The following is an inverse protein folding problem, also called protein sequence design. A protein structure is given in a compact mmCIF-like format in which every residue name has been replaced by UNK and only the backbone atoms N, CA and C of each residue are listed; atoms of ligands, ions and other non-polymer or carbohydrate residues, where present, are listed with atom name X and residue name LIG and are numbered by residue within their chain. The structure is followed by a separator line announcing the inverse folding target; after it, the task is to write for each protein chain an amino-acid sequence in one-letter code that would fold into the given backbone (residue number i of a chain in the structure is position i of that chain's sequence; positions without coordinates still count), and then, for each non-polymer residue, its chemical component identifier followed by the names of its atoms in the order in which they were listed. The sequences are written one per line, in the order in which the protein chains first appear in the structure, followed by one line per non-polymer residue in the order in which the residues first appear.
data_IF_075213178742
#
_entry.id   IF_075213178742
#
_cell.length_a   1.000
_cell.length_b   1.000
_cell.length_c   1.000
_cell.angle_alpha   90.00
_cell.angle_beta   90.00
_cell.angle_gamma   90.00
#
_symmetry.space_group_name_H-M   'P 1'
#
loop_
_entity.id
_entity.type
_entity.pdbx_description
1 polymer ?
#
# COMPACT_ATOMS: atom_id res chain seq x y z
N UNK A 1 0.75 -6.84 12.72
CA UNK A 1 2.35 -7.28 12.99
C UNK A 1 2.15 -8.00 14.36
N UNK A 2 2.78 -7.91 15.63
CA UNK A 2 2.95 -8.31 16.78
C UNK A 2 1.89 -9.29 17.05
N UNK A 3 0.72 -8.98 16.64
CA UNK A 3 -0.11 -10.44 17.03
C UNK A 3 -0.16 -11.69 15.88
N UNK A 4 0.52 -11.31 14.56
CA UNK A 4 0.01 -12.25 13.54
C UNK A 4 0.48 -13.36 13.51
N UNK A 5 1.53 -13.74 14.27
CA UNK A 5 1.50 -15.52 14.45
C UNK A 5 0.46 -16.45 15.22
N UNK A 6 -0.13 -15.37 16.38
CA UNK A 6 -1.51 -16.04 16.94
C UNK A 6 -2.69 -16.23 16.00
N UNK A 7 -2.93 -14.75 14.90
CA UNK A 7 -3.80 -14.91 14.25
C UNK A 7 -3.52 -15.78 13.53
N UNK A 8 -2.39 -16.03 12.92
CA UNK A 8 -2.46 -17.08 11.46
C UNK A 8 -2.48 -18.60 12.08
N UNK A 9 -2.27 -19.31 13.27
CA UNK A 9 -2.45 -20.10 13.93
C UNK A 9 -3.99 -20.48 14.22
N UNK A 10 -5.02 -19.45 14.24
CA UNK A 10 -6.13 -19.71 14.28
C UNK A 10 -6.61 -19.50 13.01
N UNK A 11 -6.81 -18.55 12.18
CA UNK A 11 -6.64 -18.90 10.71
C UNK A 11 -6.66 -19.87 10.18
N UNK A 12 -5.51 -20.88 10.11
CA UNK A 12 -5.07 -22.53 10.06
C UNK A 12 -6.20 -23.28 10.30
N UNK A 13 -6.87 -23.22 12.27
CA UNK A 13 -7.37 -23.65 12.38
C UNK A 13 -9.00 -23.69 12.50
N UNK A 14 -9.12 -22.69 11.74
CA UNK A 14 -10.83 -21.94 11.65
C UNK A 14 -11.04 -22.48 10.05
N UNK A 15 -9.67 -22.49 9.09
CA UNK A 15 -10.42 -22.44 8.09
C UNK A 15 -9.77 -21.09 7.18
N UNK A 16 -10.39 -19.66 8.39
CA UNK A 16 -10.53 -18.79 7.62
C UNK A 16 -9.66 -18.29 7.06
N UNK A 17 -10.27 -17.02 5.79
CA UNK A 17 -9.69 -16.26 5.19
C UNK A 17 -9.12 -14.82 5.72
N UNK A 18 -7.92 -14.81 5.09
CA UNK A 18 -7.90 -13.15 6.06
C UNK A 18 -7.65 -12.21 4.78
N UNK A 19 -8.53 -10.85 5.01
CA UNK A 19 -8.60 -10.08 3.49
C UNK A 19 -7.84 -8.73 4.37
N UNK A 20 -6.90 -8.52 3.88
CA UNK A 20 -6.55 -6.99 4.29
C UNK A 20 -7.42 -6.26 3.55
N UNK A 21 -7.61 -5.14 4.60
CA UNK A 21 -7.81 -3.48 4.26
C UNK A 21 -7.18 -2.18 3.95
N UNK A 22 -6.07 -2.44 4.50
CA UNK A 22 -4.61 -1.32 4.39
C UNK A 22 -4.63 -1.14 2.58
N UNK A 23 -4.74 -0.10 2.09
CA UNK A 23 -4.72 0.18 0.14
C UNK A 23 -3.64 -0.44 -0.13
N UNK A 24 -2.52 -0.59 0.53
CA UNK A 24 -1.01 -1.34 -0.16
C UNK A 24 -1.33 -2.68 -0.39
N UNK A 25 -1.62 -3.34 1.34
CA UNK A 25 -1.98 -4.74 1.17
C UNK A 25 -3.08 -5.13 0.40
N UNK A 26 -4.21 -4.72 0.55
CA UNK A 26 -5.58 -4.64 -0.16
C UNK A 26 -4.83 -5.02 -1.52
N UNK A 27 -4.57 -3.99 -2.33
CA UNK A 27 -4.28 -3.84 -3.45
C UNK A 27 -3.33 -5.29 -4.19
N UNK A 28 -2.36 -5.39 -3.39
CA UNK A 28 -1.59 -6.57 -3.12
C UNK A 28 -2.43 -7.95 -3.43
N UNK A 29 -3.37 -8.13 -2.47
CA UNK A 29 -4.05 -8.92 -2.23
C UNK A 29 -5.17 -9.65 -3.44
N UNK A 30 -5.53 -8.05 -4.22
CA UNK A 30 -6.44 -8.23 -5.24
C UNK A 30 -5.99 -8.33 -6.22
N UNK A 31 -4.75 -8.01 -6.53
CA UNK A 31 -4.26 -8.13 -8.07
C UNK A 31 -3.27 -9.45 -7.82
N UNK A 32 -3.58 -10.20 -6.75
CA UNK A 32 -2.46 -11.64 -6.56
C UNK A 32 -4.19 -13.00 -6.47
N UNK A 33 -5.36 -12.47 -6.44
CA UNK A 33 -6.38 -13.30 -6.99
C UNK A 33 -5.92 -13.82 -8.08
N UNK A 34 -6.31 -15.79 -7.95
CA UNK A 34 -6.07 -16.39 -9.14
C UNK A 34 -4.91 -16.66 -9.39
N UNK A 35 -3.51 -16.01 -8.94
CA UNK A 35 -2.55 -16.15 -9.31
C UNK A 35 -1.60 -16.97 -8.70
N UNK A 36 -0.64 -18.06 -9.03
CA UNK A 36 0.45 -18.57 -8.13
C UNK A 36 1.96 -17.64 -8.13
N UNK A 37 2.07 -17.82 -7.05
CA UNK A 37 3.19 -16.96 -5.88
C UNK A 37 4.40 -17.17 -6.04
N UNK A 38 4.78 -18.48 -7.10
CA UNK A 38 5.86 -18.72 -8.12
C UNK A 38 5.69 -18.00 -9.20
N UNK A 39 4.81 -17.54 -9.55
CA UNK A 39 5.30 -16.44 -10.94
C UNK A 39 5.79 -15.05 -10.24
N UNK A 40 5.48 -14.93 -9.36
CA UNK A 40 5.32 -13.09 -8.80
C UNK A 40 7.65 -13.55 -8.66
N UNK A 41 7.76 -11.93 -9.40
CA UNK A 41 9.06 -11.52 -10.01
C UNK A 41 9.34 -10.75 -8.19
N UNK A 42 8.52 -9.30 -8.85
CA UNK A 42 8.49 -8.07 -7.77
C UNK A 42 7.38 -7.69 -7.47
N UNK A 43 7.44 -6.95 -6.15
CA UNK A 43 6.44 -6.83 -5.66
C UNK A 43 6.49 -5.24 -5.30
N UNK A 44 6.27 -3.92 -5.77
CA UNK A 44 6.57 -2.93 -5.22
C UNK A 44 5.47 -2.12 -4.69
N UNK A 45 5.66 -1.70 -2.99
CA UNK A 45 4.64 -0.88 -2.16
C UNK A 45 5.14 0.24 -2.39
N UNK A 46 3.78 0.94 -2.96
CA UNK A 46 3.84 2.60 -3.29
C UNK A 46 3.78 3.51 -1.87
N UNK A 47 4.74 4.32 -1.55
CA UNK A 47 4.61 5.49 -0.86
C UNK A 47 4.44 6.92 -1.60
N UNK A 48 4.32 7.58 -0.60
CA UNK A 48 3.74 9.10 -1.21
C UNK A 48 5.16 10.03 -0.77
N UNK A 49 5.96 8.86 0.27
CA UNK A 49 7.21 10.11 0.36
C UNK A 49 6.78 10.83 1.51
N UNK A 50 5.64 11.36 1.93
CA UNK A 50 5.05 11.90 3.15
C UNK A 50 5.36 13.36 3.26
N UNK A 51 4.87 14.07 4.12
CA UNK A 51 5.03 15.58 3.59
C UNK A 51 6.75 16.06 3.82
N UNK A 52 7.02 15.54 4.01
CA UNK A 52 8.70 15.93 3.99
C UNK A 52 9.76 15.52 2.73
N UNK A 53 9.06 14.78 1.46
CA UNK A 53 9.55 14.15 0.54
C UNK A 53 10.82 15.38 -0.52
N UNK A 54 10.33 16.58 -0.24
CA UNK A 54 11.26 17.26 -1.30
C UNK A 54 11.84 17.96 -0.38
N UNK A 55 12.05 17.69 1.07
CA UNK A 55 12.96 18.73 2.20
C UNK A 55 14.24 18.13 2.50
N UNK A 56 15.40 19.45 2.31
CA UNK A 56 16.90 19.33 2.59
C UNK A 56 16.74 18.87 4.13
N UNK A 57 17.80 18.25 4.51
CA UNK A 57 18.23 17.60 5.90
C UNK A 57 18.25 19.38 7.16
N UNK A 58 18.82 19.79 6.20
CA UNK A 58 18.74 21.34 6.87
C UNK A 58 17.45 22.16 7.63
N UNK A 59 16.55 21.66 6.51
CA UNK A 59 14.86 21.82 6.60
C UNK A 59 14.34 21.41 7.65
N UNK A 60 14.56 19.82 7.72
CA UNK A 60 14.17 18.47 8.41
C UNK A 60 14.11 19.19 9.49
N UNK A 61 15.54 19.58 10.05
CA UNK A 61 15.93 20.17 11.77
C UNK A 61 15.01 21.61 12.34
N UNK A 62 14.16 21.92 11.13
CA UNK A 62 13.37 22.78 11.68
C UNK A 62 11.88 22.47 11.49
N UNK A 63 11.64 21.50 11.19
CA UNK A 63 10.24 20.88 11.03
C UNK A 63 9.12 20.84 12.75
N UNK A 64 8.09 21.23 12.73
CA UNK A 64 6.90 21.09 13.71
C UNK A 64 6.18 20.24 13.80
N UNK A 65 5.50 19.76 15.08
CA UNK A 65 4.69 18.88 15.07
C UNK A 65 3.44 19.19 14.07
N UNK A 66 2.65 20.46 13.81
CA UNK A 66 1.57 20.67 12.60
C UNK A 66 2.32 20.13 11.42
N UNK A 67 3.11 20.28 11.22
CA UNK A 67 3.83 19.67 9.76
C UNK A 67 4.41 18.10 9.40
N UNK A 68 4.21 17.67 10.82
CA UNK A 68 4.89 16.37 11.05
C UNK A 68 3.20 15.48 10.70
N UNK A 69 1.85 16.09 11.47
CA UNK A 69 0.81 15.46 11.43
C UNK A 69 -0.13 15.54 10.20
N UNK A 70 0.36 16.66 9.13
CA UNK A 70 -0.16 17.18 7.82
C UNK A 70 0.14 16.22 6.70
N UNK A 71 -0.80 15.44 6.80
CA UNK A 71 -0.29 14.63 4.86
C UNK A 71 -1.05 14.86 4.08
N UNK A 72 0.42 14.98 2.79
CA UNK A 72 -0.64 15.61 1.67
C UNK A 72 -1.60 15.18 0.71
N UNK A 73 -2.20 13.62 1.33
CA UNK A 73 -2.50 13.05 -0.30
C UNK A 73 -3.94 12.30 1.19
N UNK A 74 -3.47 12.23 2.60
CA UNK A 74 -4.63 11.24 3.15
C UNK A 74 -4.73 12.05 4.40
N UNK A 75 -6.63 11.43 4.55
CA UNK A 75 -6.82 12.63 5.89
C UNK A 75 -6.55 11.41 7.02
N UNK A 76 -5.36 11.20 7.88
CA UNK A 76 -5.43 10.37 8.94
C UNK A 76 -5.00 10.77 10.27
N UNK A 77 -5.13 9.82 11.22
CA UNK A 77 -4.93 9.70 12.26
C UNK A 77 -3.11 10.67 12.69
N UNK A 78 -3.14 11.26 13.95
CA UNK A 78 -1.90 11.84 14.18
C UNK A 78 -1.00 10.73 14.39
N UNK A 79 -1.01 9.59 14.90
CA UNK A 79 0.34 8.57 14.72
C UNK A 79 0.44 7.85 13.64
N UNK A 80 -0.35 7.74 12.62
CA UNK A 80 -0.08 6.79 11.06
C UNK A 80 0.48 8.16 9.89
N UNK A 81 0.20 9.65 10.69
CA UNK A 81 0.87 10.93 9.49
C UNK A 81 2.35 10.83 10.32
N UNK A 82 2.31 10.71 11.45
CA UNK A 82 3.53 11.14 11.95
C UNK A 82 4.75 9.56 11.45
N UNK A 83 4.37 8.07 11.32
CA UNK A 83 5.02 7.07 10.49
C UNK A 83 4.80 7.37 9.27
N UNK A 84 3.99 8.16 8.56
CA UNK A 84 4.37 8.34 7.20
C UNK A 84 5.05 9.19 7.28
N UNK A 85 5.27 10.42 7.77
CA UNK A 85 6.50 11.68 7.54
C UNK A 85 7.87 11.06 7.90
N UNK A 86 8.47 10.01 8.72
CA UNK A 86 9.15 9.23 9.04
C UNK A 86 9.49 8.07 8.24
N UNK A 87 8.72 7.77 6.97
CA UNK A 87 8.68 6.29 6.14
C UNK A 87 8.79 4.83 7.01
N UNK A 88 8.57 4.95 8.57
CA UNK A 88 8.13 3.97 9.33
C UNK A 88 7.16 3.26 8.83
N UNK A 89 5.92 3.84 8.48
CA UNK A 89 4.64 3.18 8.37
C UNK A 89 4.81 1.96 7.10
N UNK A 90 5.98 2.49 6.03
CA UNK A 90 5.97 1.74 5.04
C UNK A 90 7.22 0.81 5.39
N UNK A 91 8.22 0.66 6.26
CA UNK A 91 8.83 -0.53 6.82
C UNK A 91 7.63 -1.24 7.69
N UNK A 92 6.85 -0.91 8.69
CA UNK A 92 5.67 -1.64 8.69
C UNK A 92 4.98 -2.74 7.97
N UNK A 93 4.45 -1.87 6.57
CA UNK A 93 4.07 -2.36 5.70
C UNK A 93 4.96 -3.37 4.80
N UNK A 94 6.13 -3.73 4.59
CA UNK A 94 6.95 -4.58 4.06
C UNK A 94 6.94 -6.02 5.07
N UNK A 95 7.43 -5.67 6.38
CA UNK A 95 6.81 -6.65 7.10
C UNK A 95 5.74 -7.42 7.25
N UNK A 96 4.68 -6.62 7.21
CA UNK A 96 3.05 -7.06 7.15
C UNK A 96 2.99 -7.97 5.93
N UNK A 97 3.55 -7.31 4.86
CA UNK A 97 3.48 -8.13 3.17
C UNK A 97 4.03 -9.67 3.29
N UNK A 98 5.50 -9.45 3.58
CA UNK A 98 6.10 -10.69 4.42
C UNK A 98 5.46 -11.92 4.57
N UNK A 99 4.77 -11.39 6.11
CA UNK A 99 4.08 -12.39 6.91
C UNK A 99 2.93 -12.51 5.90
N UNK A 100 1.39 -11.70 5.77
CA UNK A 100 0.91 -11.63 4.95
C UNK A 100 0.29 -12.58 4.08
N UNK A 101 1.36 -12.28 2.72
CA UNK A 101 1.92 -13.02 1.59
C UNK A 101 2.49 -14.03 1.51
N UNK A 102 3.35 -14.17 2.56
CA UNK A 102 4.54 -15.63 2.65
C UNK A 102 5.37 -15.13 1.74
N UNK A 103 5.93 -13.98 0.80
CA UNK A 103 6.83 -13.96 0.16
C UNK A 103 8.45 -12.81 0.94
N UNK A 104 9.42 -13.38 0.22
CA UNK A 104 10.38 -12.76 1.04
C UNK A 104 11.00 -11.76 1.04
N UNK A 105 11.81 -11.22 1.49
CA UNK A 105 12.07 -9.61 1.21
C UNK A 105 12.75 -9.42 0.02
N UNK A 106 13.37 -10.63 -0.82
CA UNK A 106 13.99 -10.36 -1.88
C UNK A 106 13.29 -9.51 -2.80
N UNK A 107 11.90 -10.24 -3.03
CA UNK A 107 10.76 -9.83 -3.95
C UNK A 107 9.60 -8.73 -3.28
N UNK A 108 10.17 -7.97 -1.91
CA UNK A 108 9.74 -6.56 -2.18
C UNK A 108 10.71 -5.52 -2.08
N UNK A 109 9.84 -4.68 -2.70
CA UNK A 109 10.26 -3.35 -2.35
C UNK A 109 9.35 -2.36 -2.57
N UNK A 110 9.83 -0.89 -2.21
CA UNK A 110 9.35 0.47 -2.16
C UNK A 110 9.89 1.15 -3.48
N UNK A 111 8.51 1.93 -3.52
CA UNK A 111 8.84 2.96 -4.81
C UNK A 111 8.03 4.10 -4.06
N UNK A 112 8.42 5.37 -4.68
CA UNK A 112 7.46 6.56 -4.15
C UNK A 112 7.37 7.01 -5.04
N UNK A 113 5.74 7.52 -4.99
CA UNK A 113 4.81 8.04 -5.62
C UNK A 113 3.72 8.89 -5.44
N UNK A 114 4.12 10.28 -5.27
CA UNK A 114 3.93 11.21 -4.63
C UNK A 114 2.21 11.63 -4.30
N UNK A 115 1.64 11.10 -5.39
CA UNK A 115 0.29 11.29 -6.09
C UNK A 115 -0.32 9.83 -5.23
N UNK A 116 -0.22 8.91 -4.69
CA UNK A 116 -0.74 8.14 -4.20
C UNK A 116 -1.80 7.36 -4.47
N UNK A 117 -2.02 7.37 -5.86
CA UNK A 117 -3.08 6.65 -6.79
C UNK A 117 -2.62 5.55 -7.07
N UNK A 118 -1.44 5.07 -7.28
CA UNK A 118 -0.96 3.74 -7.36
C UNK A 118 -0.94 3.15 -5.97
N UNK A 119 -1.18 1.92 -5.83
CA UNK A 119 -0.52 1.36 -4.41
C UNK A 119 0.09 -0.02 -4.39
N UNK A 120 -0.18 -0.43 -5.40
CA UNK A 120 0.89 -2.20 -5.73
C UNK A 120 1.13 -2.03 -7.12
N UNK A 121 2.24 -1.92 -7.36
CA UNK A 121 2.97 -2.84 -8.61
C UNK A 121 2.93 -4.04 -8.72
N UNK A 122 2.90 -5.44 -9.18
CA UNK A 122 3.26 -6.53 -9.05
C UNK A 122 3.73 -6.94 -10.57
N UNK A 123 4.95 -7.01 -10.79
CA UNK A 123 5.90 -7.93 -11.79
C UNK A 123 5.98 -9.08 -11.81
N UNK A 124 5.51 -10.17 -12.75
CA UNK A 124 5.50 -11.20 -13.03
C UNK A 124 6.47 -11.54 -13.87
N UNK A 125 6.86 -12.97 -13.42
CA UNK A 125 8.49 -13.51 -14.26
C UNK A 125 7.99 -14.10 -15.72
N UNK A 126 6.66 -14.33 -16.51
CA UNK A 126 6.00 -14.50 -17.69
C UNK A 126 6.25 -12.60 -18.42
N UNK A 127 7.16 -11.68 -17.56
CA UNK A 127 7.20 -10.35 -18.71
C UNK A 127 6.06 -9.50 -17.56
N UNK A 128 4.47 -9.85 -17.34
CA UNK A 128 3.47 -9.00 -17.35
C UNK A 128 3.64 -8.25 -16.14
N UNK A 129 3.00 -6.83 -16.04
CA UNK A 129 3.11 -5.90 -14.54
C UNK A 129 1.52 -5.73 -14.59
N UNK A 130 0.74 -5.99 -13.25
CA UNK A 130 -0.09 -5.58 -12.68
C UNK A 130 -0.01 -4.06 -11.71
N UNK A 131 -0.63 -3.33 -12.45
CA UNK A 131 -0.69 -2.26 -11.23
C UNK A 131 -2.11 -1.62 -10.90
N UNK A 132 -2.36 -1.74 -9.53
CA UNK A 132 -3.29 -1.90 -8.97
C UNK A 132 -3.60 -0.12 -8.36
N UNK A 133 -4.60 0.41 -8.99
CA UNK A 133 -4.86 2.32 -9.32
C UNK A 133 -6.44 2.31 -8.24
N UNK A 134 -6.63 3.34 -7.61
CA UNK A 134 -7.63 3.81 -6.68
C UNK A 134 -7.43 5.06 -6.33
N UNK A 135 -8.46 5.85 -6.32
CA UNK A 135 -8.62 6.64 -5.37
C UNK A 135 -8.21 6.49 -3.70
N UNK A 136 -7.57 7.61 -3.42
CA UNK A 136 -6.94 7.90 -1.96
C UNK A 136 -8.18 7.80 -0.74
N UNK A 137 -8.82 6.69 -0.85
CA UNK A 137 -9.87 6.82 0.24
C UNK A 137 -10.42 5.28 0.86
N UNK A 138 -9.91 5.34 1.80
CA UNK A 138 -10.38 3.91 2.12
C UNK A 138 -11.75 2.53 2.14
N UNK A 139 -12.48 3.48 2.03
CA UNK A 139 -13.74 2.96 1.48
C UNK A 139 -13.42 2.53 0.09
N UNK A 140 -13.16 2.43 -0.70
CA UNK A 140 -13.09 1.43 -1.71
C UNK A 140 -12.44 0.41 -1.42
N UNK A 141 -10.64 0.01 -0.69
CA UNK A 141 -10.56 -1.40 -0.08
C UNK A 141 -11.31 -2.23 1.01
N UNK A 142 -12.06 -1.14 1.56
CA UNK A 142 -12.76 -2.01 2.71
C UNK A 142 -14.02 -2.26 1.98
N UNK A 143 -14.64 -1.46 1.31
CA UNK A 143 -16.14 -2.05 0.23
C UNK A 143 -15.73 -3.27 -0.74
N UNK A 144 -14.90 -3.65 -1.21
CA UNK A 144 -14.18 -4.77 -2.27
C UNK A 144 -13.45 -5.71 -1.46
N UNK A 145 -13.46 -5.19 0.01
CA UNK A 145 -12.84 -6.64 0.80
C UNK A 145 -14.71 -7.27 1.50
N UNK A 146 -15.05 -6.36 1.66
CA UNK A 146 -16.42 -7.32 2.20
C UNK A 146 -17.34 -7.95 1.21
N UNK A 147 -17.72 -7.00 0.18
CA UNK A 147 -18.90 -7.33 -0.69
C UNK A 147 -18.17 -8.51 -2.45
N UNK A 148 -16.79 -8.26 -2.53
CA UNK A 148 -15.94 -8.63 -3.58
C UNK A 148 -16.91 -8.60 -4.87
N UNK A 149 -17.05 -8.96 -5.92
CA UNK A 149 -17.55 -8.36 -7.10
C UNK A 149 -18.84 -8.45 -7.40
N UNK A 150 -19.85 -8.66 -6.37
CA UNK A 150 -21.16 -8.67 -6.17
C UNK A 150 -22.11 -7.27 -6.05
N UNK A 151 -21.11 -6.17 -5.87
CA UNK A 151 -22.01 -4.95 -5.90
C UNK A 151 -21.25 -3.73 -6.25
N UNK A 152 -21.78 -2.84 -6.66
CA UNK A 152 -21.05 -1.48 -7.05
C UNK A 152 -21.26 -0.02 -5.96
N UNK A 153 -19.43 0.35 -6.36
CA UNK A 153 -19.60 1.06 -5.21
C UNK A 153 -19.46 2.44 -6.41
N UNK A 154 -20.03 3.75 -5.88
CA UNK A 154 -19.65 4.71 -6.85
C UNK A 154 -18.35 5.64 -6.68
N UNK A 155 -17.52 5.04 -7.79
CA UNK A 155 -16.47 6.12 -7.64
C UNK A 155 -16.49 7.09 -8.58
N UNK A 156 -14.75 7.75 -8.49
CA UNK A 156 -14.96 9.11 -9.63
C UNK A 156 -14.65 8.48 -10.65
N UNK A 157 -14.95 9.41 -11.65
CA UNK A 157 -14.47 9.10 -13.30
C UNK A 157 -13.04 8.98 -13.41
N UNK A 158 -12.60 7.88 -13.99
CA UNK A 158 -11.19 7.67 -14.23
C UNK A 158 -10.40 9.15 -14.67
N UNK A 159 -9.33 9.47 -14.31
CA UNK A 159 -8.73 11.02 -14.41
C UNK A 159 -7.49 10.84 -15.17
N UNK A 160 -7.76 11.22 -16.60
CA UNK A 160 -6.37 10.50 -17.18
C UNK A 160 -5.46 11.45 -17.72
N UNK A 161 -5.48 12.80 -16.49
CA UNK A 161 -4.61 13.71 -16.37
C UNK A 161 -3.86 13.47 -15.53
N UNK A 162 -3.95 12.51 -14.36
CA UNK A 162 -3.53 11.65 -13.07
C UNK A 162 -3.10 10.82 -14.11
N UNK A 163 -3.22 10.34 -15.04
CA UNK A 163 -2.87 8.86 -15.38
C UNK A 163 -1.59 9.30 -15.93
N UNK A 164 -1.90 10.10 -17.32
CA UNK A 164 -0.62 10.18 -18.16
C UNK A 164 0.41 10.96 -17.23
N UNK A 165 0.00 11.42 -15.85
CA UNK A 165 1.11 12.24 -15.29
C UNK A 165 1.81 11.24 -13.40
N UNK A 166 1.67 10.13 -13.98
CA UNK A 166 2.25 9.31 -12.90
C UNK A 166 3.82 9.33 -12.70
N UNK A 167 4.09 9.42 -11.55
CA UNK A 167 5.63 9.94 -11.18
C UNK A 167 6.19 8.80 -10.17
N UNK A 168 7.37 7.99 -10.48
CA UNK A 168 7.89 7.00 -9.50
C UNK A 168 9.03 7.52 -9.51
N UNK A 169 9.46 7.54 -8.03
CA UNK A 169 10.86 7.89 -7.46
C UNK A 169 11.46 6.26 -7.18
N UNK A 170 12.96 6.59 -6.84
CA UNK A 170 13.64 5.41 -5.69
C UNK A 170 13.23 5.61 -4.59
N UNK A 171 13.19 5.12 -3.53
CA UNK A 171 12.84 5.30 -1.98
C UNK A 171 13.69 5.57 -1.51
#
# INVERSE_FOLDING_TARGET
ICGWDLIEKRLNKYKTKFIPVDSEHFSIWYALQDIEKNLIEKIYLTASGGPFLNKSIKELKKVNIKQVINHPNWKMGKKISTDSATMINKVFEIIEAKKIFKISYNKLAIIIHPKSYVHAIIKFKNGLTKIIIHDTNMKIPIFNSLYSTKKIINSKKLDFKTLNNLDFRDA
#
